data_IF_454096764310
#
_entry.id   IF_454096764310
#
_cell.length_a   1.000
_cell.length_b   1.000
_cell.length_c   1.000
_cell.angle_alpha   90.00
_cell.angle_beta   90.00
_cell.angle_gamma   90.00
#
_symmetry.space_group_name_H-M   'P 1'
#
loop_
_entity.id
_entity.type
_entity.pdbx_description
1 polymer ?
#
# COMPACT_ATOMS: atom_id res chain seq x y z
N UNK A 1 -18.01 0.36 -13.47
CA UNK A 1 -16.64 0.15 -14.46
C UNK A 1 -15.87 -0.26 -13.20
N UNK A 2 -15.23 -0.97 -12.89
CA UNK A 2 -14.57 -2.42 -12.24
C UNK A 2 -13.30 -1.81 -12.49
N UNK A 3 -12.47 -1.51 -11.81
CA UNK A 3 -11.03 -1.08 -11.03
C UNK A 3 -10.02 -2.13 -10.63
N UNK A 4 -9.21 -2.64 -11.11
CA UNK A 4 -8.21 -3.66 -10.52
C UNK A 4 -6.50 -3.17 -10.21
N UNK A 5 -6.07 -3.14 -9.20
CA UNK A 5 -4.92 -2.85 -8.75
C UNK A 5 -4.34 -4.08 -8.51
N UNK A 6 -2.81 -4.74 -9.51
CA UNK A 6 -1.93 -5.83 -8.85
C UNK A 6 -0.91 -5.32 -7.44
N UNK A 7 -0.76 -5.75 -7.00
CA UNK A 7 0.56 -5.70 -6.11
C UNK A 7 1.58 -6.78 -6.27
N UNK A 8 3.14 -6.49 -6.74
CA UNK A 8 4.10 -7.19 -6.55
C UNK A 8 4.91 -7.02 -5.33
N UNK A 9 5.10 -8.36 -4.44
CA UNK A 9 6.00 -8.18 -3.37
C UNK A 9 7.20 -8.59 -3.86
N UNK A 10 7.08 -9.78 -4.62
CA UNK A 10 8.50 -9.93 -5.29
C UNK A 10 9.39 -8.86 -6.04
N UNK A 11 11.11 -8.90 -5.53
CA UNK A 11 11.88 -7.59 -6.07
C UNK A 11 12.12 -8.31 -7.91
N UNK A 12 11.94 -9.27 -7.85
CA UNK A 12 11.93 -9.80 -9.49
C UNK A 12 11.43 -9.40 -10.56
N UNK A 13 11.75 -8.70 -11.08
CA UNK A 13 10.77 -8.15 -12.48
C UNK A 13 10.66 -8.89 -13.68
N UNK A 14 10.97 -9.92 -13.71
CA UNK A 14 11.01 -10.69 -14.85
C UNK A 14 10.59 -12.07 -14.20
N UNK A 15 10.17 -12.68 -13.64
CA UNK A 15 9.94 -13.03 -12.24
C UNK A 15 8.40 -14.06 -12.58
N UNK A 16 8.48 -15.32 -12.26
CA UNK A 16 7.06 -15.83 -12.13
C UNK A 16 6.06 -14.92 -11.60
N UNK A 17 6.17 -14.52 -10.81
CA UNK A 17 5.05 -13.91 -9.70
C UNK A 17 4.43 -12.78 -10.56
N UNK A 18 5.31 -11.79 -11.35
CA UNK A 18 5.07 -10.59 -11.87
C UNK A 18 4.45 -10.65 -13.49
N UNK A 19 4.61 -12.03 -14.17
CA UNK A 19 4.29 -12.51 -15.09
C UNK A 19 3.00 -13.05 -14.71
N UNK A 20 2.82 -13.77 -13.86
CA UNK A 20 1.03 -14.05 -13.01
C UNK A 20 0.32 -12.66 -13.38
N UNK A 21 0.85 -11.82 -12.17
CA UNK A 21 -0.12 -10.58 -12.02
C UNK A 21 -0.56 -10.07 -13.50
N UNK A 22 0.49 -9.68 -14.27
CA UNK A 22 0.61 -9.18 -15.47
C UNK A 22 -0.73 -10.00 -16.23
N UNK A 23 -0.57 -10.88 -16.49
CA UNK A 23 -1.69 -12.05 -17.24
C UNK A 23 -2.69 -12.14 -16.27
N UNK A 24 -3.11 -11.53 -15.50
CA UNK A 24 -4.37 -11.80 -14.54
C UNK A 24 -4.76 -10.26 -14.85
N UNK A 25 -4.62 -9.31 -14.57
CA UNK A 25 -4.66 -7.51 -15.19
C UNK A 25 -4.58 -7.67 -16.55
N UNK A 26 -4.23 -8.53 -17.46
CA UNK A 26 -4.60 -8.48 -18.89
C UNK A 26 -5.80 -9.11 -19.14
N UNK A 27 -6.07 -10.32 -18.68
CA UNK A 27 -7.74 -10.53 -18.65
C UNK A 27 -8.73 -10.04 -18.10
N UNK A 28 -8.51 -9.46 -16.93
CA UNK A 28 -9.45 -8.36 -16.69
C UNK A 28 -9.72 -6.55 -17.70
N UNK A 29 -8.45 -6.39 -17.96
CA UNK A 29 -8.55 -5.22 -19.36
C UNK A 29 -9.46 -5.67 -20.52
N UNK A 30 -9.49 -7.24 -20.69
CA UNK A 30 -9.89 -7.65 -21.54
C UNK A 30 -11.66 -7.73 -21.39
N UNK A 31 -11.79 -7.95 -20.18
CA UNK A 31 -13.46 -7.80 -19.68
C UNK A 31 -13.94 -6.26 -19.33
N UNK A 32 -12.89 -5.28 -19.55
CA UNK A 32 -13.43 -3.92 -19.10
C UNK A 32 -13.08 -3.38 -18.03
N UNK A 33 -12.30 -3.98 -16.89
CA UNK A 33 -11.54 -3.25 -16.53
C UNK A 33 -10.71 -2.58 -16.31
N UNK A 34 -10.36 -1.35 -15.79
CA UNK A 34 -9.47 -0.52 -15.21
C UNK A 34 -8.16 -1.04 -14.43
N UNK A 35 -7.31 -1.32 -15.28
CA UNK A 35 -5.97 -1.86 -14.20
C UNK A 35 -4.55 -1.29 -13.91
N UNK A 36 -3.98 -1.47 -13.21
CA UNK A 36 -2.98 -0.53 -12.82
C UNK A 36 -1.74 -1.67 -12.04
N UNK A 37 -0.48 -1.75 -12.09
CA UNK A 37 0.20 -2.68 -11.05
C UNK A 37 1.48 -2.00 -10.70
N UNK A 38 1.62 -2.04 -9.23
CA UNK A 38 2.63 -1.39 -8.56
C UNK A 38 3.46 -2.67 -7.55
N UNK A 39 4.85 -2.41 -7.52
CA UNK A 39 5.80 -3.08 -6.84
C UNK A 39 5.99 -2.50 -5.64
N UNK A 40 5.77 -3.59 -4.84
CA UNK A 40 6.23 -3.15 -3.30
C UNK A 40 7.59 -2.25 -3.14
N UNK A 41 8.46 -2.68 -3.57
CA UNK A 41 10.04 -2.36 -3.99
C UNK A 41 9.87 -0.70 -4.59
N UNK A 42 8.98 -0.27 -4.86
CA UNK A 42 8.88 1.08 -5.50
C UNK A 42 8.52 2.35 -4.83
N UNK A 43 7.68 1.47 -3.65
CA UNK A 43 6.69 2.23 -2.11
C UNK A 43 7.38 2.15 -1.49
N UNK A 44 7.55 3.81 -1.08
CA UNK A 44 7.89 4.44 0.66
C UNK A 44 6.75 3.98 1.21
N UNK A 45 6.78 3.00 1.99
CA UNK A 45 5.51 1.99 2.66
C UNK A 45 5.85 2.03 3.98
N UNK A 46 5.57 3.06 4.67
CA UNK A 46 5.96 2.92 5.96
C UNK A 46 4.97 2.55 6.92
N UNK A 47 5.00 0.79 7.01
CA UNK A 47 3.74 0.15 7.88
C UNK A 47 3.59 0.57 9.18
N UNK A 48 2.58 0.08 9.84
CA UNK A 48 2.15 0.26 10.88
C UNK A 48 2.63 -0.28 12.21
N UNK A 49 3.53 0.63 12.76
CA UNK A 49 4.61 -0.08 14.29
C UNK A 49 3.33 -0.29 15.41
N UNK A 50 2.13 -0.39 15.67
CA UNK A 50 1.37 -1.05 16.33
C UNK A 50 1.38 0.16 17.48
N UNK A 51 1.64 1.62 17.14
CA UNK A 51 1.76 2.71 18.20
C UNK A 51 0.61 2.80 19.45
N UNK A 52 -0.76 2.41 18.73
CA UNK A 52 -2.16 2.74 18.98
C UNK A 52 -2.90 4.42 19.34
N UNK A 53 -2.00 5.12 18.00
CA UNK A 53 -2.15 6.78 18.17
C UNK A 53 -3.45 6.94 17.68
N UNK A 54 -4.37 6.09 16.52
CA UNK A 54 -4.94 6.74 15.62
C UNK A 54 -6.10 5.89 16.58
N UNK A 55 -6.40 5.03 18.08
CA UNK A 55 -7.77 4.62 18.85
C UNK A 55 -7.40 5.49 19.82
N UNK A 56 -6.37 6.10 19.91
CA UNK A 56 -6.40 7.58 20.98
C UNK A 56 -6.71 8.77 20.89
N UNK A 57 -6.68 9.35 19.29
CA UNK A 57 -6.30 10.40 19.01
C UNK A 57 -5.50 11.37 18.70
N UNK A 58 -4.49 10.47 19.07
CA UNK A 58 -3.60 10.88 19.39
C UNK A 58 -1.86 10.77 18.44
N UNK A 59 -1.88 11.22 17.11
CA UNK A 59 -0.95 11.16 16.72
C UNK A 59 0.69 11.53 16.55
N UNK A 60 0.61 11.92 18.05
CA UNK A 60 1.60 13.02 17.87
C UNK A 60 3.12 11.44 18.65
N UNK A 61 3.87 11.70 17.85
CA UNK A 61 5.40 10.61 18.41
C UNK A 61 5.68 11.00 19.94
N UNK A 62 5.09 12.28 20.70
CA UNK A 62 5.47 12.03 21.67
C UNK A 62 4.28 11.63 22.96
N UNK A 63 2.96 11.31 22.36
CA UNK A 63 2.03 10.68 23.09
C UNK A 63 1.84 9.31 23.07
N UNK A 64 2.97 8.82 22.04
CA UNK A 64 2.60 7.09 21.75
C UNK A 64 3.49 5.96 22.69
N UNK A 65 3.31 6.59 24.00
CA UNK A 65 3.97 5.86 24.92
C UNK A 65 5.76 5.54 24.50
N UNK A 66 6.20 5.99 23.76
CA UNK A 66 7.68 5.78 23.19
C UNK A 66 7.62 5.17 22.11
N UNK A 67 7.17 5.05 21.18
CA UNK A 67 6.90 4.08 20.31
C UNK A 67 6.70 5.27 18.53
N UNK A 68 7.74 5.24 17.56
CA UNK A 68 7.26 6.41 16.31
C UNK A 68 6.03 6.02 15.75
N UNK A 69 5.23 6.76 16.02
CA UNK A 69 3.87 6.46 15.06
C UNK A 69 4.63 7.03 13.38
N UNK A 70 4.38 5.74 12.59
CA UNK A 70 4.40 5.64 10.93
C UNK A 70 3.40 6.35 10.38
N UNK A 71 2.36 7.14 11.04
CA UNK A 71 1.34 7.85 10.94
C UNK A 71 1.20 9.04 10.67
N UNK A 72 2.95 9.84 11.29
CA UNK A 72 2.59 11.41 11.10
C UNK A 72 3.36 12.21 10.22
N UNK A 73 3.09 11.28 9.03
CA UNK A 73 2.90 12.33 7.47
C UNK A 73 1.35 12.20 6.42
N UNK A 74 0.08 12.11 7.12
CA UNK A 74 -0.61 12.47 7.01
C UNK A 74 -1.01 13.72 7.03
N UNK A 75 -1.03 14.62 7.10
CA UNK A 75 -1.80 15.83 7.55
C UNK A 75 -3.02 15.54 7.95
N UNK A 76 -3.69 16.36 9.31
CA UNK A 76 -4.61 16.23 9.86
C UNK A 76 -5.64 17.20 9.20
N UNK A 77 -5.53 16.79 7.58
CA UNK A 77 -6.70 17.89 6.93
C UNK A 77 -7.53 17.57 6.23
N UNK A 78 -8.20 15.82 6.66
CA UNK A 78 -9.06 14.78 6.25
C UNK A 78 -9.61 14.21 7.23
N UNK A 79 -9.37 14.83 8.39
CA UNK A 79 -10.69 13.72 9.34
C UNK A 79 -11.88 14.35 9.17
#
# INVERSE_FOLDING_TARGET
>A
MMKIIGFTGSPRREGNTAWTIDKILEGAKEKGAQTQSWYFSDLDIRPCGGCLGCHRGDHDRGKTGGRPCNYAFFPASNA
#
